data_IF_637036666845
#
_entry.id   IF_637036666845
#
_cell.length_a   1.000
_cell.length_b   1.000
_cell.length_c   1.000
_cell.angle_alpha   90.00
_cell.angle_beta   90.00
_cell.angle_gamma   90.00
#
_symmetry.space_group_name_H-M   'P 1'
#
loop_
_entity.id
_entity.type
_entity.pdbx_description
1 polymer ?
#
# COMPACT_ATOMS: atom_id res chain seq x y z
N UNK A 1 12.67 27.95 -63.03
CA UNK A 1 13.90 26.78 -62.02
C UNK A 1 13.54 27.00 -60.72
N UNK A 2 13.25 25.32 -60.57
CA UNK A 2 12.41 25.48 -59.18
C UNK A 2 13.73 25.21 -57.98
N UNK A 3 13.23 25.86 -57.03
CA UNK A 3 14.68 25.50 -55.68
C UNK A 3 14.62 26.24 -54.42
N UNK A 4 14.46 26.21 -53.54
CA UNK A 4 13.62 24.51 -52.69
C UNK A 4 13.19 24.89 -51.28
N UNK A 5 12.25 25.05 -50.57
CA UNK A 5 11.66 25.07 -49.53
C UNK A 5 12.29 23.98 -48.47
N UNK A 6 13.69 24.38 -47.57
CA UNK A 6 14.12 23.57 -46.79
C UNK A 6 13.08 23.35 -45.11
N UNK A 7 11.95 22.50 -44.91
CA UNK A 7 12.16 22.32 -43.59
C UNK A 7 13.40 21.33 -42.42
N UNK A 8 13.50 22.16 -41.50
CA UNK A 8 14.28 21.37 -41.09
C UNK A 8 13.51 20.62 -39.86
N UNK A 9 13.53 19.51 -39.80
CA UNK A 9 12.80 18.90 -38.93
C UNK A 9 14.10 18.54 -37.97
N UNK A 10 13.67 19.51 -36.51
CA UNK A 10 14.56 19.01 -35.75
C UNK A 10 14.05 17.49 -34.91
N UNK A 11 14.66 16.59 -34.90
CA UNK A 11 14.83 15.31 -34.29
C UNK A 11 15.23 15.07 -32.97
N UNK A 12 14.24 15.10 -32.14
CA UNK A 12 14.96 15.24 -30.68
C UNK A 12 14.83 13.39 -30.68
N UNK A 13 16.08 12.76 -30.44
CA UNK A 13 16.18 11.76 -30.32
C UNK A 13 16.43 11.25 -28.42
N UNK A 14 15.47 11.30 -28.06
CA UNK A 14 15.52 10.79 -26.10
C UNK A 14 16.11 9.39 -26.77
N UNK A 15 17.20 8.63 -25.85
CA UNK A 15 18.25 7.77 -25.75
C UNK A 15 16.92 7.48 -24.58
N UNK A 16 16.93 5.80 -24.65
CA UNK A 16 16.43 5.49 -23.11
C UNK A 16 17.08 5.07 -22.36
N UNK A 17 17.42 5.88 -20.96
CA UNK A 17 17.93 5.54 -19.70
C UNK A 17 17.69 4.35 -19.10
N UNK A 18 18.66 2.94 -19.17
CA UNK A 18 18.14 2.08 -18.41
C UNK A 18 18.23 2.42 -16.84
N UNK A 19 17.22 3.01 -16.02
CA UNK A 19 17.47 3.33 -14.62
C UNK A 19 17.04 1.62 -14.09
N UNK A 20 18.31 0.94 -13.49
CA UNK A 20 18.44 -0.14 -12.79
C UNK A 20 18.00 -0.04 -11.60
N UNK A 21 17.24 0.65 -11.24
CA UNK A 21 16.34 1.04 -9.61
C UNK A 21 16.44 -0.55 -9.07
N UNK A 22 17.79 -1.05 -8.18
CA UNK A 22 17.61 -2.00 -7.19
C UNK A 22 16.33 -1.50 -6.11
N UNK A 23 15.35 -2.02 -5.94
CA UNK A 23 14.04 -2.03 -5.23
C UNK A 23 14.49 -2.86 -4.24
N UNK A 24 14.99 -2.58 -3.22
CA UNK A 24 15.01 -3.48 -1.84
C UNK A 24 13.47 -3.45 -1.45
N UNK A 25 12.91 -4.73 -2.10
CA UNK A 25 11.29 -5.09 -1.18
C UNK A 25 10.68 -4.18 0.15
N UNK A 26 9.72 -3.66 0.24
CA UNK A 26 10.03 -3.63 1.96
C UNK A 26 9.58 -4.79 2.36
N UNK A 27 8.92 -4.79 3.36
CA UNK A 27 8.88 -6.26 4.56
C UNK A 27 7.65 -6.47 4.03
N UNK A 28 7.28 -7.88 4.27
CA UNK A 28 6.10 -8.12 4.49
C UNK A 28 5.65 -9.12 5.50
N UNK A 29 4.37 -9.61 5.78
CA UNK A 29 4.27 -10.23 7.28
C UNK A 29 5.18 -11.51 7.51
N UNK A 30 5.39 -11.89 6.68
CA UNK A 30 6.23 -13.83 6.17
C UNK A 30 8.04 -13.32 6.26
N UNK A 31 8.22 -11.84 6.13
CA UNK A 31 9.49 -11.37 5.89
C UNK A 31 10.28 -11.70 7.67
N UNK A 32 11.60 -12.19 7.91
CA UNK A 32 11.96 -12.67 8.99
C UNK A 32 11.87 -11.56 10.07
N UNK A 33 11.47 -11.51 11.32
CA UNK A 33 11.03 -10.34 12.11
C UNK A 33 12.48 -9.40 12.05
N UNK A 34 13.50 -9.93 11.93
CA UNK A 34 14.97 -9.65 12.36
C UNK A 34 15.33 -8.60 11.28
N UNK A 35 14.32 -8.76 9.87
CA UNK A 35 14.52 -7.84 9.06
C UNK A 35 13.27 -6.78 8.52
N UNK A 36 12.38 -6.98 9.46
CA UNK A 36 10.95 -6.30 9.31
C UNK A 36 11.15 -4.48 10.00
N UNK A 37 11.39 -3.57 9.08
CA UNK A 37 10.80 -2.17 10.00
C UNK A 37 9.62 -2.37 10.58
N UNK A 38 10.30 -1.87 11.79
CA UNK A 38 9.17 -1.66 12.82
C UNK A 38 8.24 -0.29 12.29
N UNK A 39 6.99 -0.27 11.85
CA UNK A 39 6.15 0.57 11.43
C UNK A 39 6.15 1.60 12.99
N UNK A 40 5.90 3.28 12.03
CA UNK A 40 5.62 4.56 12.67
C UNK A 40 4.76 4.50 12.31
N UNK A 41 3.62 4.29 13.31
CA UNK A 41 2.17 4.88 13.22
C UNK A 41 1.48 6.54 13.39
N UNK A 42 1.30 6.45 12.59
CA UNK A 42 0.73 8.10 13.12
C UNK A 42 -0.04 8.57 14.55
N UNK A 43 -0.02 9.29 15.08
CA UNK A 43 -0.66 9.93 16.34
C UNK A 43 -1.65 11.05 15.91
N UNK A 44 -2.30 11.40 14.83
CA UNK A 44 -2.94 12.65 14.93
C UNK A 44 -4.45 11.13 14.18
N UNK A 45 -4.43 10.32 14.42
CA UNK A 45 -5.79 9.46 14.57
C UNK A 45 -5.20 7.99 15.60
N UNK A 46 -6.46 7.91 16.04
CA UNK A 46 -6.47 6.89 16.43
C UNK A 46 -6.49 5.64 15.73
N UNK A 47 -5.41 4.31 15.77
CA UNK A 47 -5.29 3.39 15.54
C UNK A 47 -5.20 2.51 16.80
N UNK A 48 -6.01 1.32 16.36
CA UNK A 48 -6.24 0.07 16.81
C UNK A 48 -5.53 -1.01 16.63
N UNK A 49 -4.11 -1.36 16.49
CA UNK A 49 -3.25 -2.19 15.51
C UNK A 49 -4.03 -3.98 15.86
N UNK A 50 -3.19 -5.09 15.02
CA UNK A 50 -2.89 -6.60 15.28
C UNK A 50 -4.25 -6.84 15.51
N UNK A 51 -5.74 -6.28 14.65
CA UNK A 51 -6.97 -6.85 14.98
C UNK A 51 -7.53 -8.05 13.93
N UNK A 52 -7.81 -9.27 15.31
CA UNK A 52 -8.08 -10.68 14.52
C UNK A 52 -9.79 -10.23 14.21
N UNK A 53 -9.51 -10.62 12.19
CA UNK A 53 -10.96 -10.50 11.72
C UNK A 53 -11.50 -11.46 11.02
N UNK A 54 -10.39 -12.93 10.96
CA UNK A 54 -10.89 -14.15 10.50
C UNK A 54 -11.06 -15.26 11.15
N UNK A 55 -10.84 -14.76 12.48
CA UNK A 55 -11.06 -16.26 13.50
C UNK A 55 -10.17 -17.43 13.68
N UNK A 56 -10.64 -18.29 14.03
CA UNK A 56 -9.31 -19.55 13.95
C UNK A 56 -7.89 -19.34 14.34
N UNK A 57 -7.51 -19.83 13.67
CA UNK A 57 -5.75 -19.93 13.61
C UNK A 57 -5.09 -19.06 12.49
N UNK A 58 -5.78 -17.87 11.79
CA UNK A 58 -5.43 -17.21 10.42
C UNK A 58 -4.49 -16.30 11.28
N UNK A 59 -3.49 -16.08 10.41
CA UNK A 59 -2.58 -14.79 10.64
C UNK A 59 -2.24 -13.47 9.87
N UNK A 60 -3.43 -13.31 9.35
CA UNK A 60 -3.58 -12.27 8.70
C UNK A 60 -4.56 -11.66 10.04
N UNK A 61 -3.93 -10.31 9.96
CA UNK A 61 -4.19 -9.32 11.33
C UNK A 61 -5.11 -7.77 9.93
N UNK A 62 -6.00 -6.96 10.81
CA UNK A 62 -6.03 -5.50 10.57
C UNK A 62 -5.34 -4.34 11.35
N UNK A 63 -5.37 -3.70 10.94
CA UNK A 63 -5.22 -2.19 11.79
C UNK A 63 -6.73 -1.17 11.15
N UNK A 64 -6.69 -0.87 12.49
CA UNK A 64 -8.32 -0.05 12.25
C UNK A 64 -7.53 1.22 12.90
N UNK A 65 -8.28 2.08 11.55
CA UNK A 65 -8.31 3.70 11.90
C UNK A 65 -8.95 4.70 12.11
N UNK A 66 -9.24 5.49 13.16
CA UNK A 66 -10.73 6.30 13.11
C UNK A 66 -10.17 7.69 13.42
N UNK A 67 -10.88 8.88 13.16
CA UNK A 67 -10.52 9.71 13.57
C UNK A 67 -10.75 9.85 15.28
N UNK A 68 -9.99 11.05 15.85
CA UNK A 68 -9.82 10.86 17.28
C UNK A 68 -11.20 11.36 18.10
N UNK A 69 -11.64 12.17 17.34
CA UNK A 69 -12.85 13.14 17.67
C UNK A 69 -13.93 12.88 16.96
N UNK A 70 -14.99 11.77 17.09
CA UNK A 70 -16.53 12.05 16.61
C UNK A 70 -17.02 11.82 17.35
N UNK A 71 -18.55 12.30 16.51
CA UNK A 71 -19.77 12.03 16.98
C UNK A 71 -19.99 10.78 17.03
N UNK A 72 -20.39 9.90 18.54
CA UNK A 72 -20.63 8.52 18.66
C UNK A 72 -21.86 8.23 18.70
N UNK A 73 -22.44 8.79 18.48
CA UNK A 73 -24.04 8.52 18.17
C UNK A 73 -24.25 8.02 16.91
N UNK A 74 -23.01 8.56 15.88
CA UNK A 74 -23.73 8.34 14.45
C UNK A 74 -22.60 7.46 13.90
N UNK A 75 -22.48 6.35 13.32
CA UNK A 75 -21.79 6.17 12.20
C UNK A 75 -21.02 6.77 11.54
N UNK A 76 -19.92 6.31 11.26
CA UNK A 76 -18.87 6.76 10.28
C UNK A 76 -18.79 5.84 8.86
N UNK A 77 -18.67 6.28 7.80
CA UNK A 77 -18.33 5.57 6.25
C UNK A 77 -16.91 4.72 6.50
N UNK A 78 -16.88 3.41 6.62
CA UNK A 78 -16.05 2.43 6.55
C UNK A 78 -15.16 2.47 5.04
N UNK A 79 -14.10 1.61 4.83
CA UNK A 79 -13.41 1.91 4.32
C UNK A 79 -12.11 0.44 4.25
N UNK A 80 -12.24 -0.24 3.40
CA UNK A 80 -11.20 -1.59 3.67
C UNK A 80 -9.75 -1.28 3.02
N UNK A 81 -8.75 -1.11 2.73
CA UNK A 81 -7.72 -0.91 2.37
C UNK A 81 -7.25 -1.77 2.35
N UNK A 82 -6.46 -2.66 0.71
CA UNK A 82 -6.01 -3.47 1.19
C UNK A 82 -4.74 -2.98 0.44
N UNK A 83 -3.41 -3.89 1.00
CA UNK A 83 -2.27 -3.53 0.76
C UNK A 83 -1.64 -3.75 -0.79
N UNK A 84 -0.98 -3.35 -1.62
CA UNK A 84 -0.28 -3.48 -2.81
C UNK A 84 0.76 -4.89 -2.47
N UNK A 85 1.63 -5.21 -3.65
CA UNK A 85 2.18 -6.07 -3.99
C UNK A 85 2.38 -7.37 -4.65
N UNK A 86 1.68 -7.37 -5.58
CA UNK A 86 1.23 -8.18 -6.84
C UNK A 86 0.71 -9.58 -5.83
N UNK A 87 0.02 -9.50 -4.54
CA UNK A 87 -0.16 -10.85 -4.33
C UNK A 87 0.78 -11.84 -3.69
N UNK A 88 2.20 -11.52 -3.61
CA UNK A 88 2.92 -12.33 -3.52
C UNK A 88 4.18 -11.28 -2.09
N UNK A 89 3.42 -10.15 -1.87
CA UNK A 89 4.21 -9.36 -1.06
C UNK A 89 3.48 -8.32 -0.24
N UNK A 90 3.41 -7.73 0.86
CA UNK A 90 2.45 -6.40 1.37
C UNK A 90 2.50 -6.65 2.77
N UNK A 91 1.86 -5.61 3.68
CA UNK A 91 1.73 -5.50 5.20
C UNK A 91 0.55 -4.29 5.44
N UNK A 92 -0.31 -4.43 5.79
CA UNK A 92 -1.34 -3.76 6.52
C UNK A 92 -0.62 -2.51 6.96
N UNK A 93 0.49 -2.45 7.62
CA UNK A 93 1.22 -1.47 8.28
C UNK A 93 2.45 -0.53 7.19
N UNK A 94 2.51 -1.25 6.11
CA UNK A 94 3.27 -0.10 4.87
C UNK A 94 3.21 0.86 4.98
N UNK A 95 4.34 2.46 4.77
CA UNK A 95 4.44 3.27 4.88
C UNK A 95 3.06 4.11 3.70
N UNK A 96 2.68 3.42 2.73
CA UNK A 96 1.46 3.81 1.96
C UNK A 96 0.07 3.45 2.70
N UNK A 97 0.22 2.36 3.03
CA UNK A 97 -1.22 1.77 3.55
C UNK A 97 -1.23 2.89 5.01
N UNK A 98 -0.47 2.84 5.86
CA UNK A 98 -0.20 3.76 7.01
C UNK A 98 -1.12 5.49 6.70
N UNK A 99 -0.25 5.92 5.73
CA UNK A 99 -0.48 7.41 4.87
C UNK A 99 -1.74 7.32 4.08
N UNK A 100 -2.50 6.40 3.54
CA UNK A 100 -3.66 6.48 2.99
C UNK A 100 -4.68 6.44 3.93
N UNK A 101 -4.37 5.08 5.18
CA UNK A 101 -5.25 5.00 6.34
C UNK A 101 -5.55 6.49 7.15
N UNK A 102 -4.53 7.17 7.72
CA UNK A 102 -4.32 8.22 8.18
C UNK A 102 -5.55 9.47 7.39
N UNK A 103 -4.50 9.75 6.33
CA UNK A 103 -5.23 10.74 5.41
C UNK A 103 -7.16 10.49 5.50
N UNK A 104 -7.39 9.06 5.05
CA UNK A 104 -8.87 9.18 5.06
C UNK A 104 -9.60 9.42 6.68
N UNK A 105 -8.78 8.28 7.63
CA UNK A 105 -9.41 8.93 9.28
C UNK A 105 -9.28 10.34 9.35
N UNK A 106 -8.53 11.44 9.05
CA UNK A 106 -8.42 12.72 8.82
C UNK A 106 -9.55 13.53 8.32
N UNK A 107 -10.16 12.74 7.40
CA UNK A 107 -11.80 12.78 6.66
C UNK A 107 -12.81 12.65 7.24
N UNK A 108 -12.89 11.91 8.17
CA UNK A 108 -13.97 11.24 8.90
C UNK A 108 -14.51 10.02 8.55
N UNK A 109 -13.78 9.10 7.96
CA UNK A 109 -14.32 7.62 7.48
C UNK A 109 -13.46 6.83 8.83
N UNK A 110 -13.70 5.65 9.11
CA UNK A 110 -12.72 4.34 9.64
C UNK A 110 -12.15 3.58 8.67
N UNK A 111 -10.76 3.58 8.37
CA UNK A 111 -10.26 2.47 7.54
C UNK A 111 -9.79 0.92 8.71
N UNK A 112 -9.88 0.06 7.76
CA UNK A 112 -10.03 -1.24 7.74
C UNK A 112 -8.37 -1.35 7.04
N UNK A 113 -7.04 -1.15 7.30
CA UNK A 113 -5.89 -1.84 6.22
C UNK A 113 -6.19 -3.14 6.82
N UNK A 114 -6.31 -4.02 5.69
CA UNK A 114 -5.48 -5.49 5.96
C UNK A 114 -4.79 -6.36 5.59
N UNK A 115 -3.92 -7.24 6.14
CA UNK A 115 -3.35 -8.18 5.58
C UNK A 115 -4.57 -9.53 4.77
N UNK A 116 -3.65 -10.13 3.83
CA UNK A 116 -4.17 -11.00 3.15
C UNK A 116 -3.34 -12.24 2.91
N UNK A 117 -3.53 -13.32 2.38
CA UNK A 117 -3.14 -14.11 2.31
C UNK A 117 -2.48 -14.09 0.95
N UNK A 118 -0.79 -14.44 1.07
CA UNK A 118 0.03 -13.91 -0.12
C UNK A 118 0.71 -14.94 -0.40
N UNK A 119 1.24 -15.00 -1.55
CA UNK A 119 1.54 -16.52 -2.63
C UNK A 119 3.16 -16.29 -2.13
N UNK A 120 3.72 -17.26 -1.66
CA UNK A 120 4.85 -17.61 -0.92
C UNK A 120 5.58 -19.01 -1.69
N UNK A 121 4.98 -19.63 -2.51
CA UNK A 121 6.00 -21.24 -2.71
C UNK A 121 5.42 -20.82 -4.20
N UNK A 122 6.08 -21.21 -5.39
CA UNK A 122 6.20 -21.67 -6.54
C UNK A 122 4.89 -23.09 -6.56
N UNK A 123 3.88 -22.34 -7.69
CA UNK A 123 2.72 -23.36 -7.79
C UNK A 123 1.84 -23.19 -6.47
N UNK A 124 2.02 -22.33 -5.63
CA UNK A 124 1.00 -22.16 -4.83
C UNK A 124 -0.52 -21.25 -5.98
N UNK A 125 -1.28 -20.88 -6.11
CA UNK A 125 -2.49 -20.43 -6.60
C UNK A 125 -2.82 -19.73 -5.51
N UNK A 126 -2.72 -18.12 -5.85
CA UNK A 126 -3.56 -17.30 -5.34
C UNK A 126 -4.11 -16.64 -6.12
N UNK A 127 -5.59 -16.19 -5.24
CA UNK A 127 -6.65 -15.34 -6.64
C UNK A 127 -5.99 -14.61 -6.70
N UNK A 128 -6.67 -13.29 -8.08
CA UNK A 128 -7.45 -14.22 -9.00
C UNK A 128 -7.13 -15.17 -9.44
#
# INVERSE_FOLDING_TARGET
MPLMLVLAAFLCAAAPSSVTKASAEPASEDTPAAMKKVPVYPKTVAVLKDVDYLGGKRKEKADIYSPLDHDKSKPLPGIIVIHGGGFNDGDKARGRELNVSENLALKGYVCMSINYKLRRTSGQVTWP
#
